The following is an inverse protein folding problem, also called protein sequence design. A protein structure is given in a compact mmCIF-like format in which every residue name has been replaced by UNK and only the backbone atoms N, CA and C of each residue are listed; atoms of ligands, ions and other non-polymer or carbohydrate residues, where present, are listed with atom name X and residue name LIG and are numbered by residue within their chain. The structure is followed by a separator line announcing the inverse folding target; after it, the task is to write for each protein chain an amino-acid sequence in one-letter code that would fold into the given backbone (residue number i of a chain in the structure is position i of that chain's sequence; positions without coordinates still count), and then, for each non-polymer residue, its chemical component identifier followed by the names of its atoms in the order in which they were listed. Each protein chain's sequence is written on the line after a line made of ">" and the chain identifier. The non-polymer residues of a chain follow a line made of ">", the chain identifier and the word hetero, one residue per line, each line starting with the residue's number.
data_IF_796910960193
#
_entry.id   IF_796910960193
#
_cell.length_a   1.000
_cell.length_b   1.000
_cell.length_c   1.000
_cell.angle_alpha   90.00
_cell.angle_beta   90.00
_cell.angle_gamma   90.00
#
_symmetry.space_group_name_H-M   'P 1'
#
loop_
_entity.id
_entity.type
_entity.pdbx_description
1 polymer ?
#
# COMPACT_ATOMS: atom_id res chain seq x y z
N UNK A 1 -10.26 -2.47 -20.69
CA UNK A 1 -10.88 -1.91 -19.62
C UNK A 1 -9.73 -2.32 -18.61
N UNK A 2 -9.09 -1.43 -17.96
CA UNK A 2 -7.75 -1.82 -16.79
C UNK A 2 -8.68 -2.19 -15.41
N UNK A 3 -7.87 -3.46 -14.96
CA UNK A 3 -8.02 -4.33 -13.48
C UNK A 3 -6.95 -3.29 -13.30
N UNK A 4 -6.99 -2.89 -11.66
CA UNK A 4 -5.52 -2.26 -10.59
C UNK A 4 -6.12 -3.63 -9.56
N UNK A 5 -5.25 -3.72 -9.42
CA UNK A 5 -4.62 -4.81 -8.07
C UNK A 5 -4.03 -4.30 -7.43
N UNK A 6 -4.67 -4.09 -5.82
CA UNK A 6 -4.09 -3.80 -4.78
C UNK A 6 -3.10 -4.70 -4.36
N UNK A 7 -2.07 -4.77 -4.45
CA UNK A 7 -1.36 -6.05 -3.99
C UNK A 7 -1.13 -5.63 -2.40
N UNK A 8 -1.33 -6.97 -1.86
CA UNK A 8 -1.10 -7.63 -1.11
C UNK A 8 -0.46 -9.08 -0.77
N UNK A 9 1.20 -8.72 -0.63
CA UNK A 9 1.70 -9.99 -0.79
C UNK A 9 3.00 -10.01 0.14
N UNK A 10 2.77 -10.00 1.50
CA UNK A 10 4.00 -10.54 2.46
C UNK A 10 4.87 -11.93 1.21
N UNK A 11 5.49 -11.65 0.24
CA UNK A 11 6.07 -12.71 -0.13
C UNK A 11 7.69 -12.92 0.39
N UNK A 12 7.39 -14.57 0.03
CA UNK A 12 8.91 -15.47 0.36
C UNK A 12 9.82 -14.70 -0.75
N UNK A 13 11.20 -14.53 -0.79
CA UNK A 13 12.20 -14.51 -1.29
C UNK A 13 11.81 -15.43 -2.57
N UNK A 14 11.24 -15.05 -3.39
CA UNK A 14 11.71 -15.97 -4.50
C UNK A 14 12.83 -14.96 -5.35
N UNK A 15 14.33 -16.24 -5.01
CA UNK A 15 15.50 -16.13 -6.22
C UNK A 15 15.07 -15.90 -7.53
N UNK A 16 14.46 -15.54 -8.52
CA UNK A 16 14.92 -15.54 -9.90
C UNK A 16 15.55 -14.27 -10.63
N UNK A 17 16.12 -14.49 -11.67
CA UNK A 17 17.05 -13.16 -12.60
C UNK A 17 16.06 -12.81 -13.82
N UNK A 18 14.57 -13.14 -13.55
CA UNK A 18 13.70 -12.69 -14.92
C UNK A 18 12.86 -11.49 -14.27
N UNK A 19 12.86 -10.67 -15.60
CA UNK A 19 12.22 -9.25 -15.59
C UNK A 19 11.08 -9.18 -14.41
N UNK A 20 11.07 -8.31 -13.41
CA UNK A 20 10.23 -7.81 -12.15
C UNK A 20 8.72 -7.38 -13.10
N UNK A 21 8.68 -7.03 -14.07
CA UNK A 21 7.65 -6.46 -14.78
C UNK A 21 7.33 -6.66 -16.19
N UNK A 22 6.32 -7.04 -16.54
CA UNK A 22 5.71 -7.85 -18.06
C UNK A 22 4.85 -6.87 -18.58
N UNK A 23 4.57 -6.64 -19.60
CA UNK A 23 3.76 -6.03 -20.77
C UNK A 23 2.36 -6.48 -20.79
N UNK A 24 1.22 -5.81 -20.41
CA UNK A 24 0.16 -6.23 -20.22
C UNK A 24 -1.01 -5.71 -20.91
N UNK A 25 -0.76 -5.44 -22.40
CA UNK A 25 -1.25 -4.93 -23.28
C UNK A 25 -2.41 -5.15 -23.93
N UNK A 26 -3.22 -4.23 -24.22
CA UNK A 26 -4.55 -5.10 -25.12
C UNK A 26 -4.30 -5.41 -26.41
N UNK A 27 -5.33 -6.16 -27.20
CA UNK A 27 -4.82 -6.80 -28.49
C UNK A 27 -4.76 -5.21 -29.26
N UNK A 28 -3.70 -5.27 -29.79
CA UNK A 28 -4.14 -4.13 -30.93
C UNK A 28 -3.54 -2.78 -30.42
N UNK A 29 -3.62 -2.72 -29.39
CA UNK A 29 -3.06 -0.85 -28.34
C UNK A 29 -1.96 -1.32 -27.65
N UNK A 30 -1.28 -0.29 -27.50
CA UNK A 30 -0.53 -0.33 -26.44
C UNK A 30 -0.82 -0.07 -25.27
N UNK A 31 -1.98 0.19 -25.15
CA UNK A 31 -2.81 0.46 -23.32
C UNK A 31 -2.53 -0.88 -22.68
N UNK A 32 -2.32 -0.32 -21.32
CA UNK A 32 -1.95 -1.66 -20.39
C UNK A 32 -3.73 -1.71 -19.97
N UNK A 33 -4.09 -3.18 -19.86
CA UNK A 33 -5.08 -3.47 -18.97
C UNK A 33 -4.72 -3.92 -17.88
N UNK A 34 -4.17 -3.82 -17.17
CA UNK A 34 -3.57 -4.04 -15.75
C UNK A 34 -2.40 -3.28 -14.85
N UNK A 35 -3.46 -2.95 -13.80
CA UNK A 35 -2.43 -1.95 -13.19
C UNK A 35 -2.11 -2.37 -12.04
N UNK A 36 -0.73 -2.92 -11.93
CA UNK A 36 -0.30 -3.46 -10.40
C UNK A 36 1.12 -3.29 -10.22
N UNK A 37 1.64 -4.20 -9.25
CA UNK A 37 3.03 -3.97 -9.11
C UNK A 37 4.02 -4.25 -10.22
N UNK A 38 3.66 -5.88 -10.63
CA UNK A 38 4.36 -6.61 -12.08
C UNK A 38 3.77 -6.16 -13.18
N UNK A 39 3.06 -4.84 -13.64
CA UNK A 39 2.37 -4.18 -14.80
C UNK A 39 3.79 -3.11 -14.73
N UNK A 40 2.84 -2.21 -14.06
CA UNK A 40 3.16 -0.68 -14.26
C UNK A 40 3.89 -0.61 -13.32
N UNK A 41 4.06 -1.18 -12.37
CA UNK A 41 4.64 -0.88 -10.78
C UNK A 41 4.30 0.11 -9.81
N UNK A 42 5.10 0.50 -8.91
CA UNK A 42 4.49 1.22 -7.53
C UNK A 42 4.28 2.87 -8.15
N UNK A 43 3.52 3.20 -9.10
CA UNK A 43 3.53 4.58 -9.76
C UNK A 43 2.91 5.24 -8.84
N UNK A 44 1.86 4.71 -7.93
CA UNK A 44 1.06 5.73 -7.13
C UNK A 44 1.63 5.51 -5.75
N UNK A 45 2.70 4.72 -5.78
CA UNK A 45 3.77 4.42 -4.30
C UNK A 45 3.70 3.07 -3.98
N UNK A 46 4.61 2.38 -3.15
CA UNK A 46 4.72 1.39 -2.20
C UNK A 46 3.69 0.99 -1.69
N UNK A 47 2.74 -0.27 -2.09
CA UNK A 47 1.57 -0.57 -1.67
C UNK A 47 0.58 0.26 -1.12
N UNK A 48 0.40 0.75 -2.72
CA UNK A 48 -0.70 2.41 -2.46
C UNK A 48 -2.09 1.43 -2.36
N UNK A 49 -2.64 2.07 -0.86
CA UNK A 49 -3.91 1.68 -0.60
C UNK A 49 -4.89 2.43 -1.73
N UNK A 50 -6.36 2.29 -1.24
CA UNK A 50 -7.45 2.91 -1.88
C UNK A 50 -7.50 4.35 -2.28
N UNK A 51 -7.15 5.13 -0.95
CA UNK A 51 -7.39 6.34 -1.37
C UNK A 51 -6.43 7.14 -2.21
N UNK A 52 -4.54 6.40 -1.72
CA UNK A 52 -3.78 6.81 -2.93
C UNK A 52 -4.29 6.08 -4.50
N UNK A 53 -4.72 5.16 -4.44
CA UNK A 53 -5.06 4.27 -6.11
C UNK A 53 -5.97 5.57 -6.69
N UNK A 54 -7.02 5.83 -5.53
CA UNK A 54 -8.49 6.38 -6.36
C UNK A 54 -7.89 7.78 -7.02
N UNK A 55 -6.71 8.47 -6.16
CA UNK A 55 -6.95 9.83 -6.51
C UNK A 55 -5.14 9.99 -7.32
N UNK A 56 -4.62 8.71 -8.55
CA UNK A 56 -3.41 8.71 -8.74
C UNK A 56 -3.71 8.00 -10.35
N UNK A 57 -4.76 6.78 -10.05
CA UNK A 57 -4.03 6.13 -11.12
C UNK A 57 -5.00 6.79 -12.32
N UNK A 58 -5.68 7.53 -12.67
CA UNK A 58 -6.37 7.95 -14.10
C UNK A 58 -4.80 9.25 -14.48
N UNK A 59 -4.16 9.93 -13.59
CA UNK A 59 -3.44 10.59 -14.09
C UNK A 59 -2.23 9.86 -14.22
N UNK A 60 -1.86 9.01 -13.56
CA UNK A 60 -0.55 8.00 -14.37
C UNK A 60 -0.99 7.27 -15.34
N UNK A 61 -2.34 6.84 -15.78
CA UNK A 61 -2.45 6.19 -17.10
C UNK A 61 -2.71 7.56 -17.90
N UNK A 62 -3.04 8.69 -17.70
CA UNK A 62 -3.04 9.84 -18.66
C UNK A 62 -1.50 10.31 -19.25
N UNK A 63 -0.46 10.04 -18.20
CA UNK A 63 1.00 10.22 -18.86
C UNK A 63 1.80 9.10 -19.20
N UNK A 64 0.85 7.92 -19.24
CA UNK A 64 1.80 7.17 -20.31
C UNK A 64 1.13 6.39 -21.24
N UNK A 65 -0.38 6.85 -21.44
CA UNK A 65 -1.04 6.50 -22.84
C UNK A 65 -2.05 7.55 -23.35
N UNK A 66 -2.18 8.59 -22.98
CA UNK A 66 -2.71 9.73 -23.28
C UNK A 66 -4.13 9.94 -22.83
N UNK A 67 -4.51 10.99 -22.84
CA UNK A 67 -6.09 11.35 -22.19
C UNK A 67 -7.32 10.55 -23.12
N UNK A 68 -8.00 9.45 -21.90
CA UNK A 68 -8.90 8.95 -22.68
C UNK A 68 -10.03 8.37 -21.51
N UNK A 69 -11.23 8.27 -21.62
CA UNK A 69 -12.03 7.93 -21.08
C UNK A 69 -12.15 6.68 -20.60
N UNK A 70 -11.70 6.15 -19.22
CA UNK A 70 -11.23 4.81 -18.97
C UNK A 70 -12.38 4.06 -17.64
N UNK A 71 -12.81 2.86 -17.21
CA UNK A 71 -13.05 2.31 -16.41
C UNK A 71 -12.74 2.05 -15.84
N UNK A 72 -12.71 1.57 -14.30
CA UNK A 72 -11.21 1.32 -13.18
C UNK A 72 -12.36 -0.31 -13.03
N UNK A 73 -11.64 -1.27 -12.36
CA UNK A 73 -12.43 -2.45 -11.87
C UNK A 73 -11.06 -2.82 -10.58
N UNK A 74 -11.19 -2.42 -9.34
CA UNK A 74 -10.54 -2.45 -8.52
C UNK A 74 -10.54 -3.77 -7.86
N UNK A 75 -9.49 -4.81 -7.63
CA UNK A 75 -9.29 -6.27 -7.20
C UNK A 75 -8.45 -5.82 -6.09
N UNK A 76 -8.23 -6.68 -5.17
CA UNK A 76 -7.82 -7.11 -3.94
C UNK A 76 -7.47 -8.77 -3.31
N UNK A 77 -6.79 -9.08 -2.54
CA UNK A 77 -6.93 -9.75 -1.72
C UNK A 77 -6.70 -9.92 -0.29
N UNK A 78 -7.59 -10.65 0.10
CA UNK A 78 -7.93 -10.87 1.58
C UNK A 78 -7.04 -11.89 2.60
N UNK A 79 -6.37 -11.69 3.67
CA UNK A 79 -6.47 -13.19 4.69
C UNK A 79 -6.61 -12.87 5.89
N UNK A 80 -6.80 -13.91 6.61
CA UNK A 80 -7.20 -14.37 7.85
C UNK A 80 -6.20 -13.05 8.45
N UNK A 81 -6.93 -12.02 9.46
CA UNK A 81 -6.08 -11.25 10.33
C UNK A 81 -5.25 -12.12 11.01
N UNK A 82 -5.03 -13.02 11.44
CA UNK A 82 -3.90 -13.38 13.11
C UNK A 82 -2.61 -13.58 11.75
N UNK A 83 -3.28 -14.62 11.02
CA UNK A 83 -2.07 -15.06 10.29
C UNK A 83 -1.18 -14.14 9.37
N UNK A 84 -2.48 -13.11 9.06
CA UNK A 84 -1.50 -11.66 8.22
C UNK A 84 -0.90 -10.93 9.07
N UNK A 85 -1.35 -10.64 10.08
CA UNK A 85 -0.55 -10.21 11.40
C UNK A 85 0.76 -11.02 11.55
N UNK A 86 0.49 -12.25 12.18
CA UNK A 86 2.00 -13.05 11.95
C UNK A 86 2.83 -13.05 11.11
N UNK A 87 2.66 -12.89 9.79
CA UNK A 87 3.39 -13.06 8.27
C UNK A 87 3.69 -11.90 8.70
N UNK A 88 2.65 -10.62 8.32
CA UNK A 88 3.30 -9.44 8.56
C UNK A 88 4.66 -9.41 9.84
N UNK A 89 4.56 -9.21 10.60
CA UNK A 89 5.75 -9.33 11.80
C UNK A 89 7.05 -10.44 11.51
N UNK A 90 6.70 -11.65 10.94
CA UNK A 90 7.73 -12.40 10.56
C UNK A 90 8.74 -11.75 9.38
N UNK A 91 7.47 -11.18 8.91
CA UNK A 91 8.62 -10.23 7.55
C UNK A 91 9.28 -9.15 8.34
N UNK A 92 8.85 -8.30 8.83
CA UNK A 92 9.64 -7.54 9.42
C UNK A 92 10.51 -7.69 10.53
N UNK A 93 10.54 -8.68 11.31
CA UNK A 93 11.56 -9.52 12.15
C UNK A 93 13.36 -10.06 11.51
N UNK A 94 12.69 -9.87 10.20
CA UNK A 94 13.64 -10.07 8.74
C UNK A 94 14.60 -8.64 8.36
N UNK A 95 13.89 -7.81 8.54
CA UNK A 95 14.50 -6.61 8.42
C UNK A 95 13.54 -5.68 7.54
N UNK A 96 12.67 -6.53 6.82
CA UNK A 96 11.73 -5.45 5.67
C UNK A 96 11.07 -4.76 6.64
N UNK A 97 10.75 -3.39 5.65
CA UNK A 97 9.87 -1.93 6.06
C UNK A 97 9.60 -1.79 4.83
N UNK A 98 8.27 -0.95 5.01
CA UNK A 98 7.38 -0.42 4.51
C UNK A 98 7.73 1.35 4.45
N UNK A 99 9.14 1.58 4.87
CA UNK A 99 9.00 3.23 4.35
C UNK A 99 9.40 3.91 3.30
N UNK A 100 8.92 3.17 2.45
CA UNK A 100 8.77 3.76 0.77
C UNK A 100 6.98 4.25 0.10
N UNK A 101 6.19 3.67 1.53
CA UNK A 101 4.78 3.96 1.41
C UNK A 101 5.02 5.28 1.65
N UNK A 102 4.25 6.20 0.84
CA UNK A 102 3.85 7.45 0.93
C UNK A 102 2.58 7.77 1.92
N UNK A 103 1.63 6.99 1.97
CA UNK A 103 0.25 7.53 2.90
C UNK A 103 -0.59 8.47 2.71
N UNK A 104 0.01 9.48 1.80
CA UNK A 104 -1.03 10.44 1.13
C UNK A 104 -2.54 10.27 1.34
N UNK A 105 -2.86 11.20 1.94
CA UNK A 105 -4.40 11.83 2.15
C UNK A 105 -4.52 13.11 2.31
N UNK A 106 -5.69 13.85 1.31
CA UNK A 106 -5.77 14.88 0.93
C UNK A 106 -4.47 15.62 0.64
N UNK A 107 -4.23 15.31 -0.33
CA UNK A 107 -3.30 15.39 -0.84
C UNK A 107 -1.75 16.13 -0.60
N UNK A 108 -1.44 15.57 0.60
CA UNK A 108 0.00 15.48 1.01
C UNK A 108 0.30 14.09 2.02
N UNK A 109 1.44 13.72 1.81
CA UNK A 109 1.85 12.55 2.99
C UNK A 109 1.58 12.75 4.33
N UNK A 110 1.62 11.81 5.07
CA UNK A 110 1.85 11.62 6.61
C UNK A 110 2.84 12.20 7.12
N UNK A 111 2.71 12.73 7.66
CA UNK A 111 4.42 13.81 9.06
C UNK A 111 4.54 12.48 9.99
N UNK A 112 5.63 12.72 10.85
CA UNK A 112 5.63 11.88 11.30
C UNK A 112 5.43 11.86 12.98
N UNK A 113 4.67 13.00 13.02
CA UNK A 113 3.99 13.69 14.48
C UNK A 113 2.93 12.42 13.86
N UNK A 114 2.11 12.73 13.31
CA UNK A 114 1.02 11.48 12.37
C UNK A 114 1.17 10.38 12.78
N UNK A 115 1.92 9.68 12.28
CA UNK A 115 2.31 8.19 11.99
C UNK A 115 4.40 8.30 12.56
N UNK A 116 4.37 8.11 13.92
CA UNK A 116 5.45 8.01 14.27
C UNK A 116 6.44 6.50 14.12
N UNK A 117 7.64 6.67 13.75
CA UNK A 117 8.20 5.90 13.12
C UNK A 117 8.33 4.27 14.75
N UNK A 118 7.74 3.05 14.53
CA UNK A 118 8.02 1.36 15.56
C UNK A 118 9.29 1.64 15.66
N UNK A 119 10.73 1.69 15.55
CA UNK A 119 11.83 1.22 15.03
C UNK A 119 12.98 2.57 14.92
N UNK A 120 13.92 2.52 15.41
CA UNK A 120 15.08 3.67 15.14
C UNK A 120 16.28 3.18 14.11
N UNK A 121 16.70 3.55 13.40
CA UNK A 121 17.89 3.51 12.54
C UNK A 121 16.87 2.33 11.42
N UNK A 122 17.46 1.84 10.27
CA UNK A 122 17.19 1.30 9.19
C UNK A 122 16.27 0.36 8.83
N UNK A 123 15.79 0.01 9.84
CA UNK A 123 14.98 -1.44 9.80
C UNK A 123 14.45 -2.20 11.38
N UNK A 124 13.22 -2.63 11.19
CA UNK A 124 12.81 -3.07 12.49
C UNK A 124 13.42 -4.50 12.97
N UNK A 125 14.49 -4.94 12.11
CA UNK A 125 15.03 -6.78 12.12
C UNK A 125 15.36 -6.91 13.89
N UNK A 126 15.06 -7.91 14.21
CA UNK A 126 14.92 -8.92 15.26
C UNK A 126 14.04 -8.60 16.51
N UNK A 127 13.61 -7.67 15.77
CA UNK A 127 11.97 -7.62 16.74
C UNK A 127 11.31 -8.24 17.33
N UNK A 128 11.24 -8.49 18.83
CA UNK A 128 10.20 -9.53 19.59
C UNK A 128 8.59 -9.03 19.26
N UNK A 129 7.57 -10.43 19.05
CA UNK A 129 6.45 -10.57 19.37
C UNK A 129 5.82 -9.33 19.74
N UNK A 130 5.91 -9.13 21.17
CA UNK A 130 5.85 -8.24 22.09
C UNK A 130 5.74 -6.81 21.91
N UNK A 131 7.30 -6.61 21.50
CA UNK A 131 7.27 -5.48 20.65
C UNK A 131 6.76 -4.75 19.63
N UNK A 132 6.39 -5.79 18.97
CA UNK A 132 5.93 -5.76 17.79
C UNK A 132 4.01 -5.09 17.87
N UNK A 133 3.59 -6.02 18.76
CA UNK A 133 2.04 -5.76 19.02
C UNK A 133 2.55 -4.10 20.07
N UNK A 134 3.31 -3.83 20.62
CA UNK A 134 3.40 -3.04 21.93
C UNK A 134 3.35 -1.63 21.37
N UNK A 135 3.96 -1.43 19.96
CA UNK A 135 4.30 -0.13 19.03
C UNK A 135 2.75 0.52 18.91
N UNK A 136 2.12 1.20 19.39
CA UNK A 136 1.20 2.42 18.96
C UNK A 136 0.70 2.36 17.34
N UNK A 137 1.56 2.94 16.54
CA UNK A 137 1.31 3.72 15.45
C UNK A 137 1.89 1.78 14.41
N UNK A 138 1.97 0.55 14.68
CA UNK A 138 1.81 -0.44 13.93
C UNK A 138 0.95 -0.29 12.95
N UNK A 139 1.71 0.12 11.77
CA UNK A 139 0.53 -0.36 10.57
C UNK A 139 -0.08 -1.04 10.27
N UNK A 140 0.91 -2.73 11.05
CA UNK A 140 0.36 -4.01 10.78
C UNK A 140 -1.03 -4.10 11.74
N UNK A 141 -1.35 -3.46 12.73
CA UNK A 141 -2.76 -3.61 12.97
C UNK A 141 -3.60 -2.99 11.99
N UNK A 142 -4.79 -3.46 12.11
CA UNK A 142 -6.16 -2.88 10.65
C UNK A 142 -5.90 -2.64 9.48
N UNK A 143 -4.56 -3.35 9.05
CA UNK A 143 -3.81 -3.05 7.79
C UNK A 143 -5.03 -3.33 6.61
N UNK A 144 -5.75 -4.46 6.70
CA UNK A 144 -6.57 -4.48 5.82
C UNK A 144 -7.65 -3.73 5.79
N UNK A 145 -8.26 -3.29 6.69
CA UNK A 145 -9.18 -2.06 6.90
C UNK A 145 -9.08 -0.98 6.56
N UNK A 146 -7.61 -0.42 7.13
CA UNK A 146 -7.09 0.83 6.71
C UNK A 146 -7.04 1.34 5.55
N UNK A 147 -6.62 0.15 4.28
CA UNK A 147 -5.77 -0.10 2.73
C UNK A 147 -7.20 -0.03 1.99
N UNK A 148 -8.42 -0.63 2.78
CA UNK A 148 -9.52 -0.27 1.99
C UNK A 148 -10.64 0.32 1.95
N UNK A 149 -10.21 1.61 3.06
CA UNK A 149 -11.23 2.93 3.16
C UNK A 149 -11.06 3.68 2.72
N UNK A 150 -12.20 4.77 2.92
CA UNK A 150 -11.47 5.94 2.26
C UNK A 150 -11.15 6.75 3.51
N UNK A 151 -9.94 6.65 4.08
CA UNK A 151 -9.28 8.04 4.79
C UNK A 151 -9.79 9.12 4.82
N UNK A 152 -10.15 9.96 3.35
CA UNK A 152 -10.31 11.40 3.28
C UNK A 152 -11.54 11.36 4.39
N UNK A 153 -12.70 10.45 4.04
CA UNK A 153 -13.85 10.29 5.00
C UNK A 153 -13.79 10.23 6.65
N UNK A 154 -12.67 10.04 7.15
CA UNK A 154 -12.44 9.57 8.49
C UNK A 154 -11.81 10.53 8.97
N UNK A 155 -10.78 11.63 8.55
CA UNK A 155 -10.90 12.69 9.45
C UNK A 155 -11.64 14.06 9.49
N UNK A 156 -11.64 13.85 10.87
CA UNK A 156 -12.25 15.26 11.17
C UNK A 156 -12.42 16.27 10.51
N UNK A 157 -13.30 17.61 10.48
CA UNK A 157 -12.49 18.87 9.86
C UNK A 157 -11.68 19.41 10.52
N UNK A 158 -11.31 19.22 11.79
CA UNK A 158 -10.26 20.05 12.71
C UNK A 158 -8.96 18.80 12.78
N UNK A 159 -9.44 18.00 12.55
CA UNK A 159 -8.17 16.81 12.41
C UNK A 159 -7.32 16.55 11.33
N UNK A 160 -6.33 17.23 11.11
CA UNK A 160 -5.27 17.40 10.19
C UNK A 160 -4.78 15.40 9.34
N UNK A 161 -5.47 14.80 10.56
CA UNK A 161 -4.61 13.23 10.48
C UNK A 161 -5.81 12.23 10.01
N UNK A 162 -5.41 12.01 9.21
CA UNK A 162 -5.88 11.12 8.25
C UNK A 162 -6.38 9.69 8.50
N UNK A 163 -4.67 9.26 9.86
CA UNK A 163 -4.24 8.07 10.03
C UNK A 163 -4.02 7.98 11.58
N UNK A 164 -4.34 8.63 11.93
CA UNK A 164 -4.11 8.55 13.57
C UNK A 164 -5.14 8.03 14.42
N UNK A 165 -6.67 7.81 13.63
CA UNK A 165 -8.18 7.40 14.19
C UNK A 165 -7.69 5.31 14.02
N UNK A 166 -7.30 4.90 13.20
CA UNK A 166 -6.47 4.22 12.81
C UNK A 166 -5.72 3.25 13.70
N UNK A 167 -4.57 3.50 14.38
CA UNK A 167 -4.20 3.50 15.22
C UNK A 167 -4.60 2.94 16.52
N UNK A 168 -5.76 3.87 17.06
CA UNK A 168 -6.25 3.73 18.11
C UNK A 168 -7.10 2.16 18.26
N UNK A 169 -8.34 1.68 17.09
CA UNK A 169 -8.76 0.59 17.28
C UNK A 169 -7.68 -0.98 17.43
N UNK A 170 -6.88 -0.91 18.52
CA UNK A 170 -6.63 -1.86 19.44
C UNK A 170 -7.24 -2.40 20.29
#
# INVERSE_FOLDING_TARGET
>A
MPIIMLHYQVGHRLVNTCRKRCHCFRPHSNQSWLFSRYTTGWKCGLHADWTELTNCVDDKLDELEGVTKRRYFYVTLLREPISRYLSEFRHVQRGATWKGSRHVCKGRPATEKELPPCYEGDNWGGVGLDEFIACKSNLAANRQTRMLADLELIGTVDSSSCIEKWVVCK
#
